data_IF_071786990250
#
_entry.id   IF_071786990250
#
_cell.length_a   1.000
_cell.length_b   1.000
_cell.length_c   1.000
_cell.angle_alpha   90.00
_cell.angle_beta   90.00
_cell.angle_gamma   90.00
#
_symmetry.space_group_name_H-M   'P 1'
#
loop_
_entity.id
_entity.type
_entity.pdbx_description
1 polymer ?
#
# COMPACT_ATOMS: atom_id res chain seq x y z
N UNK A 1 10.91 -18.39 7.05
CA UNK A 1 9.98 -17.36 5.72
C UNK A 1 11.17 -16.26 5.60
N UNK A 2 12.03 -16.46 4.60
CA UNK A 2 13.32 -15.06 3.80
C UNK A 2 12.03 -13.81 3.72
N UNK A 3 13.35 -13.06 4.71
CA UNK A 3 12.71 -11.55 4.47
C UNK A 3 12.76 -10.77 3.42
N UNK A 4 11.66 -10.58 2.38
CA UNK A 4 11.84 -10.06 0.74
C UNK A 4 12.41 -8.86 0.87
N UNK A 5 12.59 -7.94 2.13
CA UNK A 5 13.10 -6.85 2.47
C UNK A 5 14.26 -6.61 2.37
N UNK A 6 14.92 -7.86 3.16
CA UNK A 6 16.44 -7.89 2.74
C UNK A 6 16.99 -8.47 1.63
N UNK A 7 16.48 -8.97 0.19
CA UNK A 7 16.72 -9.02 -1.12
C UNK A 7 16.29 -7.74 -1.71
N UNK A 8 16.82 -6.70 -1.09
CA UNK A 8 16.74 -5.73 -2.21
C UNK A 8 15.56 -4.69 -3.00
N UNK A 9 14.64 -5.64 -2.63
CA UNK A 9 12.94 -5.62 -3.25
C UNK A 9 12.80 -4.23 -3.01
N UNK A 10 12.88 -3.29 -2.33
CA UNK A 10 11.88 -1.89 -2.34
C UNK A 10 13.45 -1.41 -2.90
N UNK A 11 14.70 -1.71 -2.93
CA UNK A 11 15.52 -0.11 -4.16
C UNK A 11 15.07 -0.76 -5.19
N UNK A 12 14.45 -1.75 -5.97
CA UNK A 12 14.19 -2.35 -6.71
C UNK A 12 12.85 -1.30 -7.16
N UNK A 13 11.85 -1.08 -6.53
CA UNK A 13 11.00 -0.72 -6.72
C UNK A 13 10.90 0.73 -6.36
N UNK A 14 11.92 1.34 -5.79
CA UNK A 14 12.40 2.80 -5.75
C UNK A 14 12.33 3.13 -7.01
N UNK A 15 13.75 2.22 -7.63
CA UNK A 15 14.16 2.95 -9.15
C UNK A 15 12.88 2.76 -10.24
N UNK A 16 12.07 1.49 -9.97
CA UNK A 16 10.86 2.01 -11.13
C UNK A 16 9.96 3.09 -10.96
N UNK A 17 9.43 3.29 -9.91
CA UNK A 17 8.93 4.35 -9.07
C UNK A 17 8.90 5.82 -9.75
N UNK A 18 7.95 7.00 -10.06
CA UNK A 18 8.16 8.20 -10.27
C UNK A 18 9.53 8.93 -8.94
N UNK A 19 10.07 9.43 -9.68
CA UNK A 19 10.89 9.73 -8.43
C UNK A 19 10.83 10.64 -7.36
N UNK A 20 9.79 11.23 -7.39
CA UNK A 20 8.64 12.20 -6.24
C UNK A 20 7.64 11.29 -5.41
N UNK A 21 7.41 10.01 -5.73
CA UNK A 21 6.46 9.41 -5.02
C UNK A 21 6.86 9.21 -3.76
N UNK A 22 5.89 9.31 -3.08
CA UNK A 22 6.28 9.53 -1.22
C UNK A 22 5.47 8.18 -1.12
N UNK A 23 5.54 7.00 -0.29
CA UNK A 23 4.76 6.05 0.02
C UNK A 23 3.81 6.72 0.93
N UNK A 24 2.07 6.14 0.57
CA UNK A 24 1.24 6.89 1.31
C UNK A 24 1.09 6.35 2.53
N UNK A 25 1.59 5.18 2.89
CA UNK A 25 1.43 4.56 4.40
C UNK A 25 3.01 4.73 4.82
N UNK A 26 3.13 5.30 6.25
CA UNK A 26 4.26 4.70 7.09
C UNK A 26 4.15 3.95 8.19
N UNK A 27 3.09 2.71 8.86
CA UNK A 27 2.57 1.53 9.23
C UNK A 27 1.60 0.77 8.44
N UNK A 28 1.82 -0.38 8.70
CA UNK A 28 0.78 -1.38 8.55
C UNK A 28 -0.57 -1.31 9.00
N UNK A 29 -1.07 -0.83 10.20
CA UNK A 29 -1.99 -0.18 10.91
C UNK A 29 -2.89 0.95 9.94
N UNK A 30 -2.11 2.22 9.59
CA UNK A 30 -2.83 3.04 8.73
C UNK A 30 -3.08 2.46 7.53
N UNK A 31 -2.21 1.96 6.79
CA UNK A 31 -2.79 1.31 5.28
C UNK A 31 -4.08 0.05 5.61
N UNK A 32 -4.37 -0.53 6.45
CA UNK A 32 -5.18 -0.97 6.94
C UNK A 32 -6.34 -0.42 7.64
N UNK A 33 -6.43 0.58 8.33
CA UNK A 33 -7.49 1.32 8.66
C UNK A 33 -8.22 2.19 6.90
N UNK A 34 -6.63 2.74 6.28
CA UNK A 34 -7.91 3.18 4.73
C UNK A 34 -8.40 1.70 4.22
N UNK A 35 -7.84 1.02 3.85
CA UNK A 35 -8.28 -0.17 3.02
C UNK A 35 -9.79 -0.63 3.19
N UNK A 36 -10.13 -0.69 4.79
CA UNK A 36 -11.41 -1.44 5.24
C UNK A 36 -12.64 0.07 4.97
N UNK A 37 -11.80 1.52 5.31
CA UNK A 37 -12.82 2.89 4.96
C UNK A 37 -13.26 2.65 3.44
N UNK A 38 -11.95 1.96 2.50
CA UNK A 38 -12.60 1.84 0.99
C UNK A 38 -13.16 0.88 0.41
N UNK A 39 -13.09 0.31 1.72
CA UNK A 39 -13.92 -1.09 1.17
C UNK A 39 -15.44 -1.23 1.81
N UNK A 40 -15.68 -0.84 2.49
CA UNK A 40 -17.20 -0.50 3.16
C UNK A 40 -17.52 0.53 1.84
N UNK A 41 -17.10 1.97 1.55
CA UNK A 41 -17.79 3.16 0.54
C UNK A 41 -17.73 2.32 -0.63
N UNK A 42 -16.83 1.60 -1.13
CA UNK A 42 -17.36 0.41 -2.37
C UNK A 42 -18.90 0.01 -2.57
N UNK A 43 -18.62 -1.01 -1.23
CA UNK A 43 -19.54 -1.73 -0.88
C UNK A 43 -20.97 -0.98 -0.69
N UNK A 44 -21.14 -0.01 -0.67
CA UNK A 44 -22.36 1.21 -0.22
C UNK A 44 -22.61 1.43 -1.35
N UNK A 45 -21.36 2.00 -2.61
CA UNK A 45 -21.89 2.17 -3.84
C UNK A 45 -22.43 1.01 -4.90
N UNK A 46 -21.72 -0.05 -4.47
CA UNK A 46 -22.31 -1.05 -5.24
C UNK A 46 -23.77 -1.98 -5.08
N UNK A 47 -24.44 -1.47 -3.56
CA UNK A 47 -25.84 -1.61 -3.16
C UNK A 47 -26.41 -0.58 -2.87
N UNK A 48 -26.47 0.29 -3.99
CA UNK A 48 -27.41 1.36 -4.51
C UNK A 48 -27.85 1.48 -6.24
#
# INVERSE_FOLDING_TARGET
MKNIAAAGVLERIRRLAPQASVPPYRTVEEWREWQLAEGRKRSEEINR
#
